data_IF_471946083304
#
_entry.id   IF_471946083304
#
_cell.length_a   1.000
_cell.length_b   1.000
_cell.length_c   1.000
_cell.angle_alpha   90.00
_cell.angle_beta   90.00
_cell.angle_gamma   90.00
#
_symmetry.space_group_name_H-M   'P 1'
#
loop_
_entity.id
_entity.type
_entity.pdbx_description
1 polymer ?
#
# COMPACT_ATOMS: atom_id res chain seq x y z
N UNK A 1 9.33 -11.36 -14.37
CA UNK A 1 8.07 -10.52 -13.74
C UNK A 1 7.09 -10.23 -15.30
N UNK A 2 5.44 -11.35 -15.28
CA UNK A 2 4.77 -11.09 -16.12
C UNK A 2 4.34 -9.64 -16.50
N UNK A 3 4.30 -8.70 -17.51
CA UNK A 3 4.23 -7.27 -17.70
C UNK A 3 2.70 -6.90 -16.87
N UNK A 4 1.70 -7.47 -17.02
CA UNK A 4 0.42 -7.69 -16.30
C UNK A 4 0.59 -7.13 -14.89
N UNK A 5 1.59 -7.98 -14.24
CA UNK A 5 1.67 -8.08 -12.73
C UNK A 5 2.17 -6.91 -12.46
N UNK A 6 3.22 -6.25 -13.67
CA UNK A 6 3.34 -4.71 -12.99
C UNK A 6 2.63 -3.85 -13.29
N UNK A 7 1.74 -3.55 -14.19
CA UNK A 7 0.70 -2.49 -14.58
C UNK A 7 0.03 -2.62 -13.51
N UNK A 8 -0.39 -3.76 -13.23
CA UNK A 8 -1.46 -4.12 -12.11
C UNK A 8 -0.75 -3.28 -10.56
N UNK A 9 0.04 -3.52 -10.41
CA UNK A 9 1.18 -3.22 -9.05
C UNK A 9 1.33 -1.48 -9.56
N UNK A 10 1.46 -0.97 -10.56
CA UNK A 10 2.06 0.40 -11.13
C UNK A 10 0.22 1.08 -10.67
N UNK A 11 -0.52 0.62 -11.38
CA UNK A 11 -1.77 1.13 -11.29
C UNK A 11 -2.39 1.18 -9.72
N UNK A 12 -1.91 -0.01 -8.87
CA UNK A 12 -2.57 0.58 -7.19
C UNK A 12 -1.26 1.39 -6.86
N UNK A 13 -0.30 1.63 -7.46
CA UNK A 13 0.59 2.66 -7.02
C UNK A 13 0.17 4.61 -7.29
N UNK A 14 -0.48 4.19 -8.40
CA UNK A 14 -0.79 5.44 -8.72
C UNK A 14 -2.15 5.88 -8.27
N UNK A 15 -3.68 5.02 -7.34
CA UNK A 15 -4.35 4.79 -6.90
C UNK A 15 -3.86 5.16 -5.76
N UNK A 16 -2.54 4.61 -4.49
CA UNK A 16 -2.22 5.31 -3.37
C UNK A 16 -2.10 6.39 -3.55
N UNK A 17 -0.85 6.89 -4.31
CA UNK A 17 -0.39 7.84 -4.67
C UNK A 17 -1.50 8.93 -4.54
N UNK A 18 -2.53 9.26 -5.43
CA UNK A 18 -3.74 10.37 -5.30
C UNK A 18 -4.57 9.99 -4.15
N UNK A 19 -4.35 9.03 -3.21
CA UNK A 19 -5.13 8.91 -2.15
C UNK A 19 -4.73 9.58 -1.14
N UNK A 20 -3.24 9.51 -1.05
CA UNK A 20 -2.92 10.23 0.10
C UNK A 20 -3.01 11.98 0.46
N UNK A 21 -3.85 12.07 -0.97
CA UNK A 21 -4.56 14.06 -1.14
C UNK A 21 -5.73 13.50 0.22
N UNK A 22 -6.06 12.55 -1.04
CA UNK A 22 -7.75 12.32 0.24
C UNK A 22 -7.64 11.82 1.33
N UNK A 23 -6.47 11.33 1.86
CA UNK A 23 -6.39 11.19 3.77
C UNK A 23 -5.74 12.02 3.97
N UNK A 24 -5.24 12.91 3.72
CA UNK A 24 -5.13 14.56 4.14
C UNK A 24 -6.02 15.35 4.52
N UNK A 25 -7.30 15.55 3.49
CA UNK A 25 -8.16 16.03 3.44
C UNK A 25 -9.12 15.53 4.21
N UNK A 26 -9.02 13.83 4.44
CA UNK A 26 -10.49 13.29 5.23
C UNK A 26 -9.89 14.02 6.64
N UNK A 27 -8.44 14.17 7.05
CA UNK A 27 -8.11 14.21 8.71
C UNK A 27 -8.61 15.75 9.03
N UNK A 28 -8.92 16.24 8.12
CA UNK A 28 -9.32 17.86 8.70
C UNK A 28 -10.89 17.75 8.84
N UNK A 29 -11.51 16.66 8.84
CA UNK A 29 -12.75 16.82 8.88
C UNK A 29 -13.46 15.61 10.20
N UNK A 30 -12.36 14.37 9.77
CA UNK A 30 -12.50 13.36 11.03
C UNK A 30 -11.64 12.55 11.50
N UNK A 31 -11.67 11.82 12.74
CA UNK A 31 -10.27 11.10 13.34
C UNK A 31 -9.68 10.05 12.50
N UNK A 32 -8.78 9.78 12.46
CA UNK A 32 -8.31 8.40 11.93
C UNK A 32 -8.45 7.17 12.09
N UNK A 33 -9.01 6.39 13.23
CA UNK A 33 -10.14 5.30 13.32
C UNK A 33 -11.32 5.51 12.65
N UNK A 34 -12.08 6.28 12.70
CA UNK A 34 -13.34 6.55 11.58
C UNK A 34 -13.26 6.94 10.21
N UNK A 35 -12.63 7.66 10.15
CA UNK A 35 -11.67 7.55 8.98
C UNK A 35 -11.45 5.80 8.10
N UNK A 36 -10.51 5.13 9.00
CA UNK A 36 -10.26 4.15 8.64
C UNK A 36 -11.25 2.75 8.81
N UNK A 37 -11.91 3.31 9.90
CA UNK A 37 -13.25 2.14 10.01
C UNK A 37 -14.62 2.20 8.75
N UNK A 38 -14.76 3.40 8.58
CA UNK A 38 -15.89 3.73 7.10
C UNK A 38 -15.31 3.33 6.16
N UNK A 39 -14.17 3.93 5.31
CA UNK A 39 -13.70 3.48 3.99
C UNK A 39 -12.86 1.88 3.90
N UNK A 40 -13.21 1.20 5.04
CA UNK A 40 -12.59 -0.30 4.83
C UNK A 40 -14.01 -0.91 4.84
N UNK A 41 -15.08 -0.65 5.19
CA UNK A 41 -15.95 -1.19 4.79
C UNK A 41 -17.18 -0.97 3.47
N UNK A 42 -16.78 0.39 3.12
CA UNK A 42 -17.06 1.02 1.94
C UNK A 42 -16.05 -0.13 1.07
N UNK A 43 -15.05 -0.50 1.72
CA UNK A 43 -13.81 -1.11 0.53
C UNK A 43 -14.43 -2.74 0.43
N UNK A 44 -15.07 -3.18 1.52
CA UNK A 44 -15.31 -4.69 1.86
C UNK A 44 -16.74 -4.54 0.93
N UNK A 45 -17.65 -3.64 1.07
CA UNK A 45 -18.93 -3.71 0.50
C UNK A 45 -18.45 -3.32 -1.44
N UNK A 46 -17.44 -2.99 -1.54
CA UNK A 46 -17.37 -2.64 -2.94
C UNK A 46 -17.11 -4.08 -4.15
N UNK A 47 -16.19 -4.86 -3.03
CA UNK A 47 -15.81 -5.93 -3.30
C UNK A 47 -17.39 -7.39 -3.40
N UNK A 48 -18.20 -6.98 -2.72
CA UNK A 48 -19.32 -7.92 -3.02
C UNK A 48 -20.00 -8.19 -4.25
N UNK A 49 -20.39 -7.17 -5.05
CA UNK A 49 -20.79 -7.41 -6.39
C UNK A 49 -19.45 -8.29 -7.28
N UNK A 50 -17.95 -8.02 -7.01
CA UNK A 50 -17.16 -8.36 -7.87
C UNK A 50 -17.18 -10.10 -7.59
N UNK A 51 -17.07 -10.41 -6.03
CA UNK A 51 -17.65 -11.57 -5.54
C UNK A 51 -18.29 -12.34 -6.08
N UNK A 52 -19.64 -12.30 -6.03
CA UNK A 52 -21.03 -12.62 -6.84
C UNK A 52 -20.96 -13.16 -8.15
N UNK A 53 -20.23 -12.03 -8.81
CA UNK A 53 -19.93 -12.42 -10.64
C UNK A 53 -18.91 -13.42 -10.64
N UNK A 54 -17.65 -13.40 -9.77
CA UNK A 54 -16.90 -14.25 -10.19
C UNK A 54 -17.44 -16.27 -9.61
N UNK A 55 -18.09 -15.89 -8.55
CA UNK A 55 -18.84 -17.32 -7.96
C UNK A 55 -19.93 -17.91 -9.08
N UNK A 56 -20.46 -16.97 -10.00
CA UNK A 56 -21.48 -17.22 -11.07
C UNK A 56 -21.39 -17.32 -12.43
N UNK A 57 -19.70 -17.04 -12.39
CA UNK A 57 -18.50 -17.20 -13.54
C UNK A 57 -17.78 -18.78 -13.24
N UNK A 58 -17.89 -19.55 -11.64
CA UNK A 58 -17.17 -21.15 -11.27
C UNK A 58 -15.86 -20.50 -10.80
N UNK A 59 -15.77 -19.24 -10.54
CA UNK A 59 -14.41 -19.17 -9.96
C UNK A 59 -14.11 -19.63 -9.14
N UNK A 60 -12.94 -20.08 -8.54
CA UNK A 60 -12.64 -21.17 -6.97
C UNK A 60 -12.38 -19.88 -6.26
N UNK A 61 -12.87 -19.82 -5.02
CA UNK A 61 -12.80 -18.90 -4.21
C UNK A 61 -11.78 -19.56 -3.20
N UNK A 62 -11.05 -20.61 -3.45
CA UNK A 62 -9.77 -21.84 -3.19
C UNK A 62 -9.02 -22.09 -4.00
N UNK A 63 -8.12 -21.74 -3.91
CA UNK A 63 -7.18 -22.81 -5.20
C UNK A 63 -6.98 -24.32 -5.12
N UNK A 64 -6.76 -24.98 -5.62
CA UNK A 64 -6.43 -26.31 -5.77
C UNK A 64 -5.62 -26.75 -4.29
N UNK A 65 -5.26 -27.59 -3.45
CA UNK A 65 -4.35 -28.09 -2.83
C UNK A 65 -4.32 -27.09 -0.82
N UNK A 66 -5.48 -25.81 -1.42
CA UNK A 66 -5.55 -25.06 -0.12
C UNK A 66 -6.65 -24.85 0.40
N UNK A 67 -6.55 -24.56 1.80
CA UNK A 67 -8.22 -24.89 2.72
C UNK A 67 -8.77 -23.09 3.12
N UNK A 68 -10.34 -23.84 3.25
CA UNK A 68 -10.79 -22.58 4.00
C UNK A 68 -10.31 -22.10 5.19
N UNK A 69 -9.40 -22.44 6.16
CA UNK A 69 -8.72 -21.91 6.77
C UNK A 69 -7.39 -21.24 6.62
N UNK A 70 -6.67 -21.62 5.36
CA UNK A 70 -6.02 -20.37 4.44
C UNK A 70 -6.13 -18.98 4.47
N UNK A 71 -7.90 -19.35 3.64
CA UNK A 71 -8.70 -18.09 3.46
C UNK A 71 -8.60 -17.39 4.89
N UNK A 72 -9.05 -17.79 5.49
CA UNK A 72 -9.69 -17.06 6.75
C UNK A 72 -8.60 -16.84 7.54
N UNK A 73 -7.46 -17.28 7.77
CA UNK A 73 -6.15 -17.32 8.69
C UNK A 73 -5.85 -16.00 7.90
N UNK A 74 -5.64 -15.82 6.57
CA UNK A 74 -4.92 -14.76 5.56
C UNK A 74 -5.51 -13.78 5.54
N UNK A 75 -7.36 -13.30 5.41
CA UNK A 75 -7.90 -12.36 5.75
C UNK A 75 -7.48 -11.69 7.32
N UNK A 76 -7.67 -12.92 8.04
CA UNK A 76 -7.43 -11.90 9.42
C UNK A 76 -6.39 -11.61 9.52
N UNK A 77 -5.03 -12.08 9.61
CA UNK A 77 -3.40 -11.59 9.33
C UNK A 77 -3.12 -10.51 8.80
N UNK A 78 -3.46 -10.70 7.47
CA UNK A 78 -3.94 -9.83 6.55
C UNK A 78 -4.45 -7.93 6.73
N UNK A 79 -5.86 -8.34 7.74
CA UNK A 79 -6.74 -7.78 7.73
C UNK A 79 -6.02 -7.13 9.42
N UNK A 80 -5.57 -7.60 10.71
CA UNK A 80 -5.15 -7.27 11.63
C UNK A 80 -3.92 -6.33 11.28
N UNK A 81 -2.99 -6.55 10.19
CA UNK A 81 -1.73 -6.03 9.77
C UNK A 81 -2.33 -4.32 8.93
N UNK A 82 -3.13 -4.55 8.32
CA UNK A 82 -3.52 -3.46 7.74
C UNK A 82 -4.07 -2.88 8.31
N UNK A 83 -5.13 -2.72 9.45
CA UNK A 83 -5.28 -1.94 10.79
C UNK A 83 -4.25 -1.14 11.40
N UNK A 84 -3.06 -2.13 11.76
CA UNK A 84 -2.16 -1.42 12.38
C UNK A 84 -1.63 -0.28 11.63
N UNK A 85 -0.97 -1.03 10.64
CA UNK A 85 -0.24 0.16 9.60
C UNK A 85 -0.69 1.41 9.14
N UNK A 86 -2.37 1.26 9.14
CA UNK A 86 -3.22 2.31 8.43
C UNK A 86 -3.87 2.90 9.50
N UNK A 87 -3.71 2.65 10.73
CA UNK A 87 -4.09 3.58 11.67
C UNK A 87 -2.75 4.42 12.05
N UNK A 88 -1.27 3.88 12.45
CA UNK A 88 -0.45 4.57 12.86
C UNK A 88 0.07 5.33 11.27
N UNK A 89 -0.33 4.98 10.14
CA UNK A 89 -0.25 6.19 8.79
C UNK A 89 -0.86 7.29 9.11
N UNK A 90 -2.19 6.74 9.52
CA UNK A 90 -3.25 7.64 9.34
C UNK A 90 -3.35 8.90 10.96
N UNK A 91 -2.68 8.54 11.71
CA UNK A 91 -2.34 9.19 12.96
C UNK A 91 -1.39 9.84 12.80
N UNK A 92 0.00 9.56 11.91
CA UNK A 92 1.22 9.91 11.86
C UNK A 92 0.88 11.55 10.84
N UNK A 93 0.32 10.91 9.61
CA UNK A 93 0.09 12.10 9.07
C UNK A 93 -0.58 13.43 9.54
N UNK A 94 -0.91 13.35 10.81
CA UNK A 94 -2.16 14.26 11.37
C UNK A 94 -0.69 15.18 11.80
N UNK A 95 0.38 14.86 12.19
CA UNK A 95 2.07 15.70 12.89
C UNK A 95 3.19 15.62 11.60
N UNK A 96 2.67 15.10 10.54
CA UNK A 96 4.15 15.22 9.26
C UNK A 96 3.13 15.84 8.39
N UNK A 97 4.08 16.16 6.67
CA UNK A 97 3.53 16.20 5.67
C UNK A 97 3.53 15.49 4.98
N UNK A 98 1.99 15.17 3.78
CA UNK A 98 2.16 14.42 3.42
C UNK A 98 3.45 13.75 2.24
N UNK A 99 3.76 14.57 1.64
CA UNK A 99 5.27 13.87 0.91
C UNK A 99 6.30 13.11 2.03
N UNK A 100 6.51 13.63 2.89
CA UNK A 100 7.58 12.87 4.13
C UNK A 100 6.79 11.94 4.90
N UNK A 101 5.47 11.33 4.99
CA UNK A 101 4.76 9.98 4.85
C UNK A 101 5.31 9.66 4.03
N UNK A 102 4.94 9.79 2.80
CA UNK A 102 5.14 9.22 1.14
C UNK A 102 6.45 8.64 1.37
N UNK A 103 7.23 9.42 1.38
CA UNK A 103 9.14 8.76 1.77
C UNK A 103 8.99 7.59 2.72
N UNK A 104 8.80 7.88 4.07
CA UNK A 104 8.87 6.99 5.09
C UNK A 104 8.00 6.02 4.94
N UNK A 105 6.87 5.70 4.45
CA UNK A 105 5.83 4.79 4.35
C UNK A 105 6.66 4.15 3.42
N UNK A 106 7.08 4.53 1.73
CA UNK A 106 8.19 3.53 1.16
C UNK A 106 9.15 3.41 1.65
N UNK A 107 9.78 3.49 2.71
CA UNK A 107 11.23 2.61 3.12
C UNK A 107 10.47 1.27 3.29
N UNK A 108 9.57 0.70 3.33
CA UNK A 108 8.98 -0.72 2.94
C UNK A 108 9.80 -1.37 2.03
N UNK A 109 10.57 -0.38 0.84
CA UNK A 109 11.18 -1.03 0.02
C UNK A 109 12.64 -1.35 0.53
N UNK A 110 13.39 -1.25 1.49
CA UNK A 110 14.43 -1.45 2.36
C UNK A 110 14.21 -2.74 3.43
N UNK A 111 13.19 -2.66 3.94
CA UNK A 111 12.68 -3.44 4.92
C UNK A 111 12.06 -4.80 4.61
N UNK A 112 11.32 -5.13 3.40
CA UNK A 112 10.75 -6.25 2.94
C UNK A 112 11.69 -7.42 2.50
N UNK A 113 13.02 -6.58 1.72
CA UNK A 113 13.83 -7.69 1.84
C UNK A 113 14.65 -7.66 2.62
N UNK A 114 14.98 -7.14 3.60
CA UNK A 114 15.69 -7.07 4.80
C UNK A 114 15.07 -8.65 5.39
N UNK A 115 13.19 -8.33 5.71
CA UNK A 115 13.13 -9.37 6.17
C UNK A 115 12.93 -10.70 5.27
N UNK A 116 12.63 -10.58 4.21
CA UNK A 116 12.95 -11.65 3.12
C UNK A 116 14.02 -12.65 3.46
N UNK A 117 15.28 -12.28 3.50
CA UNK A 117 16.42 -12.72 3.98
C UNK A 117 16.40 -13.58 5.70
N UNK A 118 15.93 -13.43 6.27
CA UNK A 118 14.85 -14.33 7.28
C UNK A 118 13.88 -15.01 6.88
N UNK A 119 13.57 -15.46 5.87
CA UNK A 119 12.77 -16.03 5.49
C UNK A 119 13.04 -16.63 4.52
N UNK A 120 14.40 -16.71 4.33
CA UNK A 120 15.51 -17.31 2.86
C UNK A 120 14.94 -16.85 1.52
N UNK A 121 14.19 -16.12 1.46
CA UNK A 121 13.98 -15.37 0.15
C UNK A 121 15.08 -14.40 -0.32
N UNK A 122 15.82 -14.63 -0.67
CA UNK A 122 17.58 -14.00 -0.96
C UNK A 122 16.98 -13.33 -2.34
N UNK A 123 17.35 -11.87 -2.72
CA UNK A 123 17.24 -11.02 -3.64
C UNK A 123 19.08 -10.74 -4.02
N UNK A 124 18.85 -11.02 -5.70
CA UNK A 124 20.05 -10.87 -5.92
C UNK A 124 20.66 -9.14 -6.03
N UNK A 125 21.76 -9.09 -5.74
CA UNK A 125 22.96 -7.82 -6.23
C UNK A 125 22.13 -6.68 -7.12
N UNK A 126 21.79 -6.89 -7.85
CA UNK A 126 20.41 -6.13 -8.81
C UNK A 126 19.81 -5.51 -8.51
N UNK A 127 19.04 -6.15 -7.70
CA UNK A 127 17.69 -6.01 -6.92
C UNK A 127 18.07 -4.68 -5.57
N UNK A 128 18.66 -5.21 -4.67
CA UNK A 128 19.95 -4.53 -3.64
C UNK A 128 20.48 -2.66 -4.32
N UNK A 129 20.94 -3.05 -5.54
CA UNK A 129 21.59 -1.66 -5.89
C UNK A 129 20.14 -1.08 -6.46
N UNK A 130 18.89 -1.63 -6.94
CA UNK A 130 17.82 -0.88 -7.00
C UNK A 130 17.23 0.00 -6.17
N UNK A 131 17.07 -0.93 -5.21
CA UNK A 131 16.64 -0.63 -3.54
C UNK A 131 17.41 0.66 -3.34
N UNK A 132 18.71 0.76 -3.47
CA UNK A 132 19.24 1.91 -3.04
C UNK A 132 19.22 2.72 -3.79
N UNK A 133 19.18 3.04 -5.29
CA UNK A 133 19.02 3.71 -6.47
C UNK A 133 17.56 4.36 -5.82
N UNK A 134 16.72 3.49 -5.65
CA UNK A 134 15.03 3.96 -5.06
C UNK A 134 15.36 4.93 -3.90
N UNK A 135 15.53 4.18 -3.38
CA UNK A 135 16.31 5.08 -2.26
C UNK A 135 16.54 6.42 -1.84
N UNK A 136 17.14 6.58 -2.83
CA UNK A 136 17.96 8.11 -3.09
C UNK A 136 16.94 8.97 -3.86
N UNK A 137 16.74 8.04 -4.85
CA UNK A 137 15.23 8.84 -5.59
C UNK A 137 14.25 8.92 -5.15
N UNK A 138 13.35 8.58 -3.82
CA UNK A 138 12.68 8.77 -2.58
C UNK A 138 13.30 10.45 -1.35
N UNK A 139 14.88 10.10 -1.61
CA UNK A 139 15.19 11.42 -0.44
C UNK A 139 15.03 12.46 -1.41
N UNK A 140 15.33 12.47 -2.62
CA UNK A 140 15.35 13.72 -3.37
C UNK A 140 13.45 14.25 -3.64
N UNK A 141 12.93 12.96 -3.44
CA UNK A 141 11.35 13.55 -4.10
C UNK A 141 10.48 13.86 -2.89
N UNK A 142 11.36 13.69 -1.65
CA UNK A 142 10.61 13.73 -0.40
C UNK A 142 10.77 14.81 0.79
N UNK A 143 12.38 14.83 0.39
CA UNK A 143 13.14 15.78 1.48
C UNK A 143 13.45 17.33 0.98
N UNK A 144 12.87 18.67 1.20
CA UNK A 144 12.99 19.53 0.78
C UNK A 144 13.50 20.45 2.03
N UNK A 145 13.12 20.30 2.85
CA UNK A 145 13.10 21.34 3.70
C UNK A 145 14.20 20.76 4.89
N UNK A 146 15.34 20.22 4.76
CA UNK A 146 16.10 19.15 6.10
C UNK A 146 15.39 18.55 6.91
N UNK A 147 16.54 17.01 7.49
CA UNK A 147 15.56 15.83 8.19
C UNK A 147 15.84 16.13 9.40
N UNK A 148 14.41 16.61 9.71
CA UNK A 148 14.14 16.48 11.62
C UNK A 148 13.36 15.60 11.62
N UNK A 149 13.10 14.45 12.63
CA UNK A 149 12.35 13.73 13.03
C UNK A 149 11.50 14.25 14.05
N UNK A 150 10.00 13.67 13.82
CA UNK A 150 8.95 14.21 14.60
C UNK A 150 8.26 12.90 14.88
N UNK A 151 7.08 13.35 15.65
CA UNK A 151 6.27 11.98 16.19
C UNK A 151 5.45 11.63 15.55
N UNK A 152 5.33 12.00 14.11
CA UNK A 152 4.76 11.90 13.10
C UNK A 152 5.60 10.40 12.27
N UNK A 153 6.94 10.93 11.92
CA UNK A 153 8.06 10.74 11.46
C UNK A 153 7.80 8.85 11.91
N UNK A 154 8.05 8.63 13.58
CA UNK A 154 7.91 7.66 13.91
C UNK A 154 6.87 6.86 13.79
N UNK A 155 5.46 7.60 14.03
CA UNK A 155 4.47 6.22 13.99
C UNK A 155 4.56 6.28 12.33
N UNK A 156 4.81 6.91 11.04
CA UNK A 156 4.96 6.18 10.00
C UNK A 156 5.95 5.68 9.79
N UNK A 157 7.14 5.61 10.07
CA UNK A 157 7.83 4.40 10.03
C UNK A 157 7.93 3.14 10.77
N UNK A 158 6.70 2.72 11.73
CA UNK A 158 5.95 1.40 12.16
C UNK A 158 5.16 1.26 11.38
N UNK A 159 4.58 2.05 10.98
CA UNK A 159 3.62 2.26 9.55
C UNK A 159 4.21 1.17 8.63
N UNK A 160 5.43 1.99 7.97
CA UNK A 160 6.34 0.88 7.35
C UNK A 160 7.20 -0.49 7.45
N UNK A 161 6.53 -0.84 8.73
CA UNK A 161 7.06 -2.04 9.11
C UNK A 161 6.09 -2.93 9.00
N UNK A 162 4.95 -1.96 9.29
CA UNK A 162 3.77 -2.34 9.51
C UNK A 162 2.97 -3.48 7.83
N UNK A 163 3.20 -2.59 6.67
CA UNK A 163 3.41 -2.50 5.81
C UNK A 163 4.19 -3.05 4.81
N UNK A 164 5.58 -3.13 5.04
CA UNK A 164 6.08 -4.44 4.71
C UNK A 164 5.87 -6.10 5.42
N UNK A 165 4.99 -5.99 6.58
CA UNK A 165 4.60 -7.32 7.19
C UNK A 165 3.60 -7.72 6.12
N UNK A 166 2.61 -6.95 5.85
CA UNK A 166 1.55 -7.06 5.06
C UNK A 166 1.71 -7.57 3.83
N UNK A 167 2.83 -6.81 2.71
CA UNK A 167 3.66 -7.38 1.98
C UNK A 167 3.62 -9.05 1.77
N UNK A 168 4.47 -9.17 3.00
CA UNK A 168 5.11 -10.47 2.89
C UNK A 168 4.18 -11.95 3.13
N UNK A 169 3.04 -10.95 4.54
CA UNK A 169 1.84 -12.31 4.00
C UNK A 169 0.94 -12.25 3.20
N UNK A 170 0.48 -11.18 1.91
CA UNK A 170 -0.17 -11.30 1.22
C UNK A 170 0.40 -11.90 0.14
N UNK A 171 1.96 -11.97 -0.23
CA UNK A 171 3.13 -12.69 -0.94
C UNK A 171 2.49 -14.67 -0.45
N UNK A 172 2.69 -14.85 0.69
CA UNK A 172 2.28 -15.81 1.37
C UNK A 172 1.12 -16.92 0.88
N UNK A 173 -0.15 -15.56 1.09
CA UNK A 173 -1.43 -16.50 1.13
C UNK A 173 -2.26 -16.13 -0.66
N UNK A 174 -1.44 -15.03 -1.88
CA UNK A 174 -2.34 -14.93 -2.25
C UNK A 174 -1.81 -16.04 -3.57
N UNK A 175 -0.85 -16.80 -3.57
CA UNK A 175 -1.36 -17.82 -4.36
C UNK A 175 -1.90 -19.14 -4.26
N UNK A 176 -2.49 -18.79 -2.85
CA UNK A 176 -3.14 -20.26 -2.13
C UNK A 176 -4.85 -19.83 -2.47
N UNK A 177 -5.39 -19.02 -2.41
CA UNK A 177 -6.66 -18.02 -2.51
C UNK A 177 -7.28 -17.49 -3.62
N UNK A 178 -8.32 -16.93 -3.46
CA UNK A 178 -8.81 -15.78 -4.40
C UNK A 178 -8.71 -14.32 -3.33
N UNK A 179 -8.01 -13.66 -4.27
CA UNK A 179 -7.46 -12.29 -4.22
C UNK A 179 -8.73 -11.47 -3.79
N UNK A 180 -9.78 -11.58 -4.67
CA UNK A 180 -10.90 -10.48 -4.28
C UNK A 180 -11.93 -11.33 -2.93
N UNK A 181 -11.69 -12.16 -2.85
CA UNK A 181 -12.46 -12.69 -1.06
C UNK A 181 -11.06 -12.50 -0.41
N UNK A 182 -10.10 -12.27 -0.75
CA UNK A 182 -8.83 -12.32 0.84
C UNK A 182 -8.84 -10.65 0.62
N UNK A 183 -9.25 -9.93 0.42
CA UNK A 183 -9.61 -8.39 -0.24
C UNK A 183 -10.41 -7.85 1.06
N UNK A 184 -11.82 -8.21 0.62
CA UNK A 184 -12.97 -8.73 1.07
C UNK A 184 -12.59 -8.73 2.60
N UNK A 185 -12.10 -10.05 3.07
CA UNK A 185 -11.98 -10.09 4.66
C UNK A 185 -11.17 -9.42 5.24
N UNK A 186 -10.06 -9.00 4.81
CA UNK A 186 -8.92 -8.02 5.17
C UNK A 186 -9.39 -6.83 5.50
N UNK A 187 -10.68 -6.27 4.60
CA UNK A 187 -11.32 -4.94 4.94
C UNK A 187 -12.58 -5.25 6.03
N UNK A 188 -13.31 -6.06 5.79
CA UNK A 188 -13.98 -6.44 7.13
C UNK A 188 -13.19 -6.55 8.58
N UNK A 189 -12.11 -7.14 8.64
CA UNK A 189 -10.99 -7.07 9.56
C UNK A 189 -10.81 -5.95 10.27
N UNK A 190 -9.88 -5.24 9.17
CA UNK A 190 -9.57 -3.70 9.53
C UNK A 190 -10.75 -2.99 10.01
N UNK A 191 -11.92 -2.79 9.20
CA UNK A 191 -13.26 -2.09 9.45
C UNK A 191 -13.67 -2.15 11.29
N UNK A 192 -13.83 -3.68 11.24
CA UNK A 192 -14.37 -4.03 12.69
C UNK A 192 -13.12 -3.70 13.82
N UNK A 193 -11.53 -3.68 13.80
CA UNK A 193 -10.89 -3.62 14.46
C UNK A 193 -11.15 -1.76 15.02
N UNK A 194 -10.91 -1.13 14.05
CA UNK A 194 -11.46 0.61 13.48
C UNK A 194 -12.47 0.88 14.67
N UNK A 195 -13.25 0.08 14.70
CA UNK A 195 -14.89 1.14 14.95
C UNK A 195 -14.26 1.15 16.92
N UNK A 196 -13.93 -0.13 17.46
CA UNK A 196 -13.81 -0.12 18.86
C UNK A 196 -12.82 1.61 19.55
N UNK A 197 -11.44 1.29 18.66
CA UNK A 197 -10.59 2.57 18.78
C UNK A 197 -11.49 3.94 18.69
N UNK A 198 -12.46 3.63 17.58
CA UNK A 198 -12.95 5.04 17.47
C UNK A 198 -14.11 5.46 18.31
N UNK A 199 -14.79 4.64 18.44
CA UNK A 199 -15.46 4.70 19.84
C UNK A 199 -14.71 5.16 21.18
N UNK A 200 -13.49 4.80 21.45
CA UNK A 200 -12.56 4.76 22.68
C UNK A 200 -12.03 6.34 22.75
N UNK A 201 -11.39 6.54 21.20
CA UNK A 201 -10.48 7.87 20.61
C UNK A 201 -10.75 8.92 20.42
N UNK A 202 -12.18 8.83 20.01
CA UNK A 202 -12.36 9.74 18.94
C UNK A 202 -14.09 9.90 19.25
N UNK A 203 -14.65 11.04 19.10
CA UNK A 203 -16.19 11.42 18.98
C UNK A 203 -16.75 11.06 17.81
N UNK A 204 -16.83 10.43 17.03
CA UNK A 204 -17.45 10.01 15.97
C UNK A 204 -19.08 11.43 15.75
N UNK A 205 -19.08 11.88 14.63
CA UNK A 205 -20.37 13.31 14.12
C UNK A 205 -20.22 12.48 13.12
N UNK A 206 -21.69 12.26 12.43
CA UNK A 206 -22.40 11.79 11.52
C UNK A 206 -22.07 13.10 10.25
N UNK A 207 -22.32 14.26 10.93
CA UNK A 207 -22.16 15.88 9.91
C UNK A 207 -21.04 15.75 9.25
N UNK A 208 -19.94 15.56 10.39
CA UNK A 208 -18.32 15.35 9.84
C UNK A 208 -17.68 14.28 9.08
N UNK A 209 -18.80 13.30 9.52
CA UNK A 209 -18.85 12.24 8.08
C UNK A 209 -19.02 12.38 6.92
N UNK A 210 -20.18 12.78 6.82
CA UNK A 210 -20.83 13.31 5.63
C UNK A 210 -20.32 14.34 5.08
N UNK A 211 -19.64 15.49 5.42
CA UNK A 211 -18.48 16.54 4.94
C UNK A 211 -17.07 15.89 4.47
N UNK A 212 -16.54 15.05 4.84
CA UNK A 212 -16.00 13.90 4.25
C UNK A 212 -15.74 13.28 3.18
N UNK A 213 -17.13 13.18 2.93
CA UNK A 213 -17.40 11.95 1.62
C UNK A 213 -16.95 11.52 1.06
N UNK A 214 -16.38 12.79 0.30
CA UNK A 214 -15.47 12.51 -0.72
C UNK A 214 -14.09 11.85 -0.97
N UNK A 215 -13.27 11.94 0.00
CA UNK A 215 -12.17 11.92 0.56
C UNK A 215 -12.56 10.49 1.24
N UNK A 216 -13.67 10.05 1.87
CA UNK A 216 -14.15 8.82 2.23
C UNK A 216 -14.54 7.84 0.91
N UNK A 217 -15.13 8.07 -0.05
CA UNK A 217 -15.78 7.69 -0.99
C UNK A 217 -14.15 7.24 -1.91
N UNK A 218 -13.26 8.00 -2.06
CA UNK A 218 -12.20 7.61 -3.32
C UNK A 218 -11.21 6.52 -2.38
N UNK A 219 -11.13 6.84 -0.79
CA UNK A 219 -10.29 6.07 0.15
C UNK A 219 -11.10 4.48 -0.24
N UNK A 220 -12.36 4.35 0.11
CA UNK A 220 -12.73 3.19 0.63
C UNK A 220 -13.17 2.11 -1.19
N UNK A 221 -13.46 3.14 -1.97
CA UNK A 221 -14.24 2.43 -3.62
C UNK A 221 -12.67 2.51 -4.01
N UNK A 222 -11.51 3.30 -4.23
CA UNK A 222 -10.99 3.17 -4.93
C UNK A 222 -9.51 2.61 -4.44
N UNK A 223 -9.15 3.25 -3.14
CA UNK A 223 -7.86 2.63 -2.32
C UNK A 223 -8.32 1.25 -1.98
N UNK A 224 -9.24 0.98 -0.83
CA UNK A 224 -9.00 0.28 -0.21
C UNK A 224 -10.04 -1.20 -1.40
N UNK A 225 -11.12 -0.50 -1.82
CA UNK A 225 -11.64 -1.76 -3.04
C UNK A 225 -11.13 -2.36 -4.25
N UNK A 226 -10.67 -1.11 -4.79
CA UNK A 226 -9.54 -1.42 -6.14
C UNK A 226 -8.35 -1.67 -5.96
N UNK A 227 -7.30 -1.03 -5.25
CA UNK A 227 -5.87 -0.99 -5.22
C UNK A 227 -5.14 -1.85 -4.27
N UNK A 228 -5.80 -1.92 -3.14
CA UNK A 228 -5.44 -3.09 -2.17
C UNK A 228 -5.81 -5.03 -3.47
N UNK A 229 -6.92 -4.90 -3.82
CA UNK A 229 -7.54 -6.04 -4.53
C UNK A 229 -6.19 -6.19 -5.65
N UNK A 230 -6.00 -5.17 -6.46
CA UNK A 230 -4.78 -5.19 -7.75
C UNK A 230 -4.02 -5.88 -6.80
N UNK A 231 -3.63 -5.53 -5.36
CA UNK A 231 -2.06 -5.42 -5.12
C UNK A 231 -2.37 -7.24 -4.70
N UNK A 232 -3.02 -7.80 -4.38
CA UNK A 232 -3.38 -8.64 -4.00
C UNK A 232 -3.02 -9.95 -5.35
N UNK A 233 -3.74 -9.21 -6.10
CA UNK A 233 -3.65 -10.28 -7.63
C UNK A 233 -1.97 -10.10 -8.28
N UNK A 234 -1.70 -8.64 -8.47
CA UNK A 234 -0.50 -8.27 -8.87
C UNK A 234 0.49 -8.99 -8.01
N UNK A 235 0.58 -9.46 -6.96
CA UNK A 235 1.88 -9.78 -6.41
C UNK A 235 1.87 -11.47 -6.35
N UNK A 236 0.91 -11.96 -6.79
CA UNK A 236 0.30 -13.60 -7.24
C UNK A 236 1.92 -13.85 -7.94
N UNK A 237 2.37 -14.59 -6.99
CA UNK A 237 3.94 -15.33 -7.79
C UNK A 237 4.88 -13.89 -8.22
N UNK A 238 5.25 -12.83 -7.54
CA UNK A 238 5.72 -12.16 -7.84
C UNK A 238 7.18 -11.81 -6.71
N UNK A 239 8.26 -12.06 -6.79
CA UNK A 239 9.04 -11.89 -5.77
C UNK A 239 8.74 -10.31 -4.36
N UNK A 240 8.24 -10.33 -3.49
CA UNK A 240 8.25 -9.26 -2.91
C UNK A 240 9.27 -7.90 -3.03
N UNK A 241 10.01 -8.26 -3.14
CA UNK A 241 10.98 -6.98 -3.43
C UNK A 241 10.82 -6.12 -4.47
N UNK A 242 10.64 -6.80 -5.75
CA UNK A 242 10.18 -6.28 -7.01
C UNK A 242 8.75 -5.72 -6.77
N UNK A 243 7.99 -6.49 -6.09
CA UNK A 243 6.55 -5.95 -6.25
C UNK A 243 6.70 -4.53 -4.92
N UNK A 244 7.32 -4.29 -3.91
CA UNK A 244 7.48 -3.49 -3.12
C UNK A 244 7.76 -2.03 -3.90
N UNK A 245 9.31 -2.57 -4.31
CA UNK A 245 9.79 -1.33 -5.50
C UNK A 245 8.66 -0.72 -6.56
N UNK A 246 8.08 -1.77 -6.73
CA UNK A 246 6.30 -0.93 -8.36
C UNK A 246 5.78 -0.10 -7.33
N UNK A 247 5.53 -0.95 -6.14
CA UNK A 247 4.59 -0.45 -5.20
C UNK A 247 5.01 1.28 -4.77
N UNK A 248 6.38 1.92 -4.58
CA UNK A 248 6.44 3.05 -4.23
C UNK A 248 6.97 3.93 -5.07
N UNK A 249 6.38 3.42 -6.22
CA UNK A 249 6.04 4.69 -7.01
C UNK A 249 4.83 5.49 -6.90
N UNK A 250 4.15 5.42 -5.31
CA UNK A 250 2.67 5.76 -4.86
C UNK A 250 3.70 7.23 -4.78
N UNK A 251 4.58 7.32 -4.38
CA UNK A 251 5.41 8.40 -4.01
C UNK A 251 5.85 9.24 -5.03
N UNK A 252 6.38 8.70 -6.04
CA UNK A 252 6.33 9.89 -7.32
C UNK A 252 4.43 10.22 -7.74
N UNK A 253 3.95 9.56 -7.88
CA UNK A 253 2.69 9.57 -8.31
C UNK A 253 1.77 10.90 -7.45
N UNK A 254 2.12 10.62 -5.63
CA UNK A 254 1.77 11.70 -4.94
C UNK A 254 2.03 13.21 -5.06
N UNK A 255 3.15 12.93 -5.11
CA UNK A 255 3.97 14.46 -5.85
C UNK A 255 3.26 15.14 -7.13
N UNK A 256 3.58 14.35 -8.42
CA UNK A 256 2.40 14.37 -9.68
C UNK A 256 1.29 14.95 -9.08
N UNK A 257 0.17 14.07 -8.04
CA UNK A 257 -1.06 14.81 -7.91
C UNK A 257 -1.15 16.14 -7.02
N UNK A 258 0.09 16.36 -6.29
CA UNK A 258 -0.11 17.86 -5.73
C UNK A 258 0.25 18.74 -6.79
N UNK A 259 1.34 18.66 -7.84
CA UNK A 259 1.59 19.38 -8.68
C UNK A 259 0.32 19.51 -9.25
N UNK A 260 -0.40 18.43 -9.85
CA UNK A 260 -1.41 18.37 -10.93
C UNK A 260 -2.77 19.51 -10.10
N UNK A 261 -2.99 18.28 -9.29
CA UNK A 261 -4.15 18.61 -8.63
C UNK A 261 -4.09 20.05 -7.68
N UNK A 262 -3.08 20.49 -7.00
CA UNK A 262 -3.04 21.55 -5.76
C UNK A 262 -2.31 22.10 -6.62
N UNK A 263 -1.55 22.65 -7.62
CA UNK A 263 -1.14 23.35 -8.60
C UNK A 263 0.30 23.74 -7.95
N UNK A 264 1.07 22.71 -7.39
CA UNK A 264 2.24 23.02 -6.29
C UNK A 264 3.01 22.80 -7.70
N UNK A 265 3.94 23.68 -6.65
CA UNK A 265 5.16 23.95 -7.79
C UNK A 265 6.38 22.21 -7.78
N UNK A 266 6.31 21.88 -8.96
CA UNK A 266 7.31 20.67 -8.91
C UNK A 266 8.81 21.37 -8.93
N UNK A 267 9.67 20.87 -7.79
CA UNK A 267 11.08 20.78 -7.98
C UNK A 267 12.31 20.34 -8.81
N UNK A 268 13.29 20.78 -9.20
CA UNK A 268 14.32 20.29 -10.23
C UNK A 268 14.36 18.66 -9.19
N UNK A 269 14.68 18.93 -7.62
CA UNK A 269 14.96 17.91 -6.82
C UNK A 269 14.00 16.88 -7.12
N UNK A 270 12.35 17.17 -6.88
CA UNK A 270 11.75 16.02 -6.97
C UNK A 270 11.93 15.49 -8.93
N UNK A 271 11.79 16.09 -9.80
CA UNK A 271 11.48 15.70 -10.78
C UNK A 271 12.83 14.60 -10.93
N UNK A 272 14.03 14.84 -10.09
CA UNK A 272 15.20 13.94 -10.43
C UNK A 272 14.84 12.96 -9.78
N UNK A 273 14.40 12.75 -8.10
CA UNK A 273 13.82 12.13 -7.30
C UNK A 273 13.23 10.76 -8.56
N UNK A 274 12.00 11.52 -9.23
CA UNK A 274 11.21 10.45 -10.02
C UNK A 274 12.06 9.64 -10.87
N UNK A 275 12.98 10.19 -11.57
CA UNK A 275 13.44 9.74 -12.67
C UNK A 275 14.30 8.59 -11.94
N UNK A 276 15.02 8.78 -10.72
CA UNK A 276 15.72 8.06 -10.65
C UNK A 276 15.27 6.63 -9.41
N UNK A 277 13.56 6.84 -9.45
CA UNK A 277 12.81 5.74 -9.34
C UNK A 277 12.18 4.85 -10.46
N UNK A 278 12.15 5.50 -11.26
CA UNK A 278 11.56 4.76 -12.46
C UNK A 278 12.62 4.29 -13.11
N UNK A 279 13.77 4.39 -13.05
CA UNK A 279 15.60 3.63 -13.34
C UNK A 279 15.67 2.65 -12.42
N UNK A 280 15.17 3.25 -11.23
CA UNK A 280 15.38 1.66 -10.32
C UNK A 280 14.27 0.43 -10.54
N UNK A 281 13.10 0.93 -10.85
CA UNK A 281 12.11 -0.16 -11.01
C UNK A 281 12.40 -0.73 -12.20
N UNK A 282 12.59 -0.21 -13.11
CA UNK A 282 13.27 -0.96 -15.00
C UNK A 282 14.50 -1.80 -14.41
N UNK A 283 15.64 -0.94 -13.58
CA UNK A 283 17.16 -2.10 -13.20
C UNK A 283 16.18 -3.43 -12.63
N UNK A 284 15.55 -3.39 -11.79
CA UNK A 284 14.81 -4.27 -10.98
C UNK A 284 14.12 -5.12 -11.50
N UNK A 285 13.50 -4.92 -12.71
CA UNK A 285 12.78 -6.28 -13.93
C UNK A 285 13.42 -6.48 -14.84
N UNK A 286 14.76 -6.12 -14.74
CA UNK A 286 15.77 -6.80 -16.28
C UNK A 286 16.00 -8.04 -15.55
N UNK A 287 16.01 -8.89 -16.57
CA UNK A 287 16.49 -10.51 -16.36
C UNK A 287 17.97 -10.51 -16.09
N UNK A 288 18.41 -11.36 -14.99
CA UNK A 288 19.27 -11.71 -14.82
C UNK A 288 20.61 -12.12 -15.82
N UNK A 289 20.99 -11.77 -16.69
CA UNK A 289 22.30 -12.51 -17.20
C UNK A 289 22.44 -13.75 -16.99
N UNK A 290 21.72 -14.73 -16.62
CA UNK A 290 22.23 -16.52 -16.74
C UNK A 290 23.91 -16.08 -16.93
N UNK A 291 24.73 -16.41 -16.19
CA UNK A 291 26.03 -17.22 -16.13
C UNK A 291 25.90 -18.28 -16.98
N UNK A 292 26.09 -17.86 -18.30
CA UNK A 292 26.70 -18.95 -19.12
C UNK A 292 27.67 -19.90 -18.43
N UNK A 293 26.59 -21.46 -18.11
CA UNK A 293 27.54 -22.33 -17.56
C UNK A 293 28.66 -22.91 -18.79
N UNK A 294 29.65 -22.78 -19.22
CA UNK A 294 30.65 -23.36 -20.02
C UNK A 294 31.10 -24.75 -19.07
#
# INVERSE_FOLDING_TARGET
MRLKNALLLALTAFIWGTAFVAQSVGMEYIGPFTFNGVRSIIGAFTLVPCILIQKKSGKKIIEDGSSRKELIAGGLLCGALLFIASSLQQIGIKYTSAGKAGFITACYIVIVPLIGIFMKKTSGWKIWAAVLLALAGLYCLCITDGFTVGKGDILIFLCAIGFSAHILVIDYFSPKVNGVVLSCIQFVVCGLASFPCMFIFETPDMTAIMSAWMPILYAGVLSCGVAYTLQIIGQKNVNPTIASLILSLESCFSVLAGWIILHEKLSVKESIGCVLMFIAIIMAQLPDKKASVD
#
